data_IF_889136621046
#
_entry.id   IF_889136621046
#
_cell.length_a   1.000
_cell.length_b   1.000
_cell.length_c   1.000
_cell.angle_alpha   90.00
_cell.angle_beta   90.00
_cell.angle_gamma   90.00
#
_symmetry.space_group_name_H-M   'P 1'
#
loop_
_entity.id
_entity.type
_entity.pdbx_description
1 polymer ?
#
# COMPACT_ATOMS: atom_id res chain seq x y z
N UNK A 1 14.08 -23.75 21.04
CA UNK A 1 12.66 -23.29 20.04
C UNK A 1 13.34 -22.53 18.97
N UNK A 2 13.59 -23.65 18.04
CA UNK A 2 14.50 -23.57 16.91
C UNK A 2 13.16 -23.02 15.60
N UNK A 3 13.17 -21.04 15.35
CA UNK A 3 12.65 -20.50 14.23
C UNK A 3 13.08 -20.88 13.03
N UNK A 4 12.74 -21.50 11.83
CA UNK A 4 12.58 -21.83 10.93
C UNK A 4 13.03 -20.08 10.13
N UNK A 5 12.73 -18.93 10.55
CA UNK A 5 13.01 -18.07 10.06
C UNK A 5 13.75 -17.51 10.80
N UNK A 6 14.70 -17.78 12.25
CA UNK A 6 15.75 -17.10 12.64
C UNK A 6 16.78 -18.30 12.56
N UNK A 7 17.53 -17.95 12.03
CA UNK A 7 19.03 -18.81 11.58
C UNK A 7 19.74 -18.02 12.62
N UNK A 8 20.18 -18.67 14.01
CA UNK A 8 21.53 -17.92 14.56
C UNK A 8 22.85 -18.16 14.18
N UNK A 9 23.65 -17.56 14.06
CA UNK A 9 24.79 -17.50 13.23
C UNK A 9 24.61 -16.65 11.92
N UNK A 10 26.11 -15.81 11.64
CA UNK A 10 26.14 -15.19 10.72
C UNK A 10 27.54 -16.47 10.37
N UNK A 11 27.71 -17.02 9.03
CA UNK A 11 29.08 -17.97 9.12
C UNK A 11 29.88 -17.40 8.16
N UNK A 12 31.07 -16.62 9.92
CA UNK A 12 31.71 -15.45 9.02
C UNK A 12 32.92 -16.91 8.01
N UNK A 13 32.62 -17.54 7.45
CA UNK A 13 33.35 -17.95 6.31
C UNK A 13 32.99 -18.12 5.02
N UNK A 14 31.53 -17.13 5.05
CA UNK A 14 31.18 -16.59 4.02
C UNK A 14 31.89 -15.15 3.12
N UNK A 15 32.79 -14.72 4.18
CA UNK A 15 33.20 -13.04 4.42
C UNK A 15 34.61 -13.50 4.09
N UNK A 16 34.78 -14.15 3.25
CA UNK A 16 35.99 -14.71 2.55
C UNK A 16 36.23 -13.68 1.11
N UNK A 17 36.43 -11.81 1.36
CA UNK A 17 37.12 -11.37 0.27
C UNK A 17 37.97 -10.27 1.29
N UNK A 18 39.16 -10.76 0.83
CA UNK A 18 40.75 -10.21 1.74
C UNK A 18 39.87 -8.53 1.68
N UNK A 19 39.87 -7.51 2.92
CA UNK A 19 40.20 -6.45 3.00
C UNK A 19 41.37 -6.06 3.76
N UNK A 20 42.22 -5.50 2.83
CA UNK A 20 43.39 -4.88 3.92
C UNK A 20 42.78 -3.66 4.63
N UNK A 21 43.13 -3.57 5.86
CA UNK A 21 42.36 -2.67 6.94
C UNK A 21 43.68 -1.33 6.79
N UNK A 22 43.19 0.15 6.20
CA UNK A 22 43.65 0.91 6.82
C UNK A 22 42.38 1.73 7.88
N UNK A 23 43.23 1.74 9.12
CA UNK A 23 42.40 2.52 10.32
C UNK A 23 42.11 3.83 9.66
N UNK A 24 40.50 3.93 10.16
CA UNK A 24 40.30 5.09 10.30
C UNK A 24 39.67 5.77 11.81
N UNK A 25 40.43 6.67 12.90
CA UNK A 25 39.57 7.26 13.98
C UNK A 25 38.38 7.86 14.14
N UNK A 26 37.43 7.39 14.93
CA UNK A 26 36.48 8.08 14.75
C UNK A 26 36.17 9.49 15.24
N UNK A 27 36.18 10.27 14.26
CA UNK A 27 35.97 11.93 14.63
C UNK A 27 34.02 11.95 15.25
N UNK A 28 34.28 13.39 15.99
CA UNK A 28 33.19 13.87 17.07
C UNK A 28 32.04 14.01 16.07
N UNK A 29 30.77 13.06 16.73
CA UNK A 29 29.59 13.12 16.25
C UNK A 29 28.70 14.61 17.07
N UNK A 30 29.32 16.15 16.78
CA UNK A 30 28.57 16.72 16.88
C UNK A 30 28.77 18.18 16.09
N UNK A 31 28.04 18.84 15.56
CA UNK A 31 27.91 19.80 14.60
C UNK A 31 28.26 19.35 13.26
N UNK A 32 26.56 19.35 12.02
CA UNK A 32 26.35 20.52 11.60
C UNK A 32 24.75 20.57 11.83
N UNK A 33 23.65 20.70 11.96
CA UNK A 33 22.54 21.00 11.93
C UNK A 33 22.73 22.95 11.40
N UNK A 34 22.66 22.86 9.79
CA UNK A 34 21.75 23.83 9.41
C UNK A 34 22.07 23.68 7.83
N UNK A 35 21.83 24.03 7.01
CA UNK A 35 22.01 24.88 5.69
C UNK A 35 23.02 24.07 4.78
N UNK A 36 21.94 23.41 3.46
CA UNK A 36 21.79 23.77 2.16
C UNK A 36 21.53 22.61 1.24
N UNK A 37 20.00 23.42 0.58
CA UNK A 37 19.65 22.88 -0.50
C UNK A 37 19.19 21.18 -0.63
N UNK A 38 17.97 21.27 -0.03
CA UNK A 38 17.15 20.11 -0.33
C UNK A 38 16.37 20.23 -1.84
N UNK A 39 17.65 20.24 -2.92
CA UNK A 39 17.04 19.31 -4.32
C UNK A 39 16.39 18.35 -4.29
N UNK A 40 14.98 19.16 -4.26
CA UNK A 40 13.18 18.65 -4.13
C UNK A 40 14.23 17.38 -5.16
N UNK A 41 13.58 15.79 -5.08
CA UNK A 41 13.08 14.94 -6.40
C UNK A 41 12.01 15.47 -6.55
N UNK A 42 11.90 16.58 -7.09
CA UNK A 42 10.39 16.15 -8.09
C UNK A 42 10.87 15.03 -8.99
N UNK A 43 10.31 14.47 -8.78
CA UNK A 43 10.14 13.13 -9.63
C UNK A 43 8.94 13.18 -10.52
N UNK A 44 9.57 13.85 -11.50
CA UNK A 44 8.76 14.49 -12.82
C UNK A 44 7.66 12.85 -13.06
N UNK A 45 6.05 12.91 -12.15
CA UNK A 45 5.10 12.08 -12.58
C UNK A 45 5.03 12.52 -14.14
N UNK A 46 5.99 11.31 -15.06
CA UNK A 46 5.29 11.14 -15.86
C UNK A 46 3.73 10.73 -15.77
N UNK A 47 2.81 11.62 -16.27
CA UNK A 47 1.11 11.39 -16.09
C UNK A 47 0.60 10.56 -16.94
N UNK A 48 0.31 9.13 -16.25
CA UNK A 48 0.03 7.70 -16.64
C UNK A 48 0.63 6.71 -15.86
N UNK A 49 1.76 6.75 -15.79
CA UNK A 49 2.62 5.59 -15.07
C UNK A 49 2.21 5.31 -13.61
N UNK A 50 2.24 3.80 -13.40
CA UNK A 50 1.57 3.13 -12.65
C UNK A 50 3.09 3.63 -11.73
N UNK A 51 2.47 3.79 -10.07
CA UNK A 51 3.58 4.06 -9.12
C UNK A 51 4.17 2.51 -8.72
N UNK A 52 5.46 2.57 -8.70
CA UNK A 52 6.50 1.31 -8.50
C UNK A 52 6.46 1.44 -7.07
N UNK A 53 6.35 0.62 -6.03
CA UNK A 53 6.08 0.30 -4.25
C UNK A 53 7.96 -0.51 -4.27
N UNK A 54 8.44 -0.04 -3.23
CA UNK A 54 10.07 -0.75 -2.90
C UNK A 54 9.59 -1.49 -1.78
N UNK A 55 10.83 -2.55 -1.24
CA UNK A 55 10.45 -3.19 0.08
C UNK A 55 10.40 -2.46 1.43
N UNK A 56 10.93 -0.87 1.31
CA UNK A 56 10.71 -0.26 2.78
C UNK A 56 8.92 0.21 2.39
N UNK A 57 8.91 0.49 1.60
CA UNK A 57 7.26 0.67 1.29
C UNK A 57 6.12 0.08 1.77
N UNK A 58 6.52 -1.24 1.19
CA UNK A 58 5.57 -3.00 1.99
C UNK A 58 6.03 -2.82 3.19
N UNK A 59 7.15 -2.85 3.94
CA UNK A 59 7.24 -3.23 5.22
C UNK A 59 6.76 -1.71 6.16
N UNK A 60 6.54 -0.54 5.42
CA UNK A 60 6.09 0.58 6.28
C UNK A 60 4.39 0.24 6.28
N UNK A 61 3.56 -0.90 5.52
CA UNK A 61 2.40 -1.18 5.49
C UNK A 61 1.72 -2.54 6.50
N UNK A 62 3.31 -2.49 7.22
CA UNK A 62 2.63 -3.51 8.40
C UNK A 62 2.10 -2.79 9.61
N UNK A 63 1.23 -3.73 9.91
CA UNK A 63 0.33 -3.10 11.38
C UNK A 63 1.55 -3.01 12.50
N UNK A 64 2.71 -3.62 12.47
CA UNK A 64 3.85 -3.32 13.42
C UNK A 64 4.38 -2.32 13.62
N UNK A 65 4.04 -1.25 12.41
CA UNK A 65 4.53 0.07 12.53
C UNK A 65 3.46 0.81 12.46
N UNK A 66 2.47 0.72 12.41
CA UNK A 66 1.20 1.11 12.26
C UNK A 66 0.87 1.98 13.69
N UNK A 67 0.55 2.93 14.26
CA UNK A 67 0.09 3.17 15.64
C UNK A 67 -1.27 3.78 15.81
N UNK A 68 -1.84 3.99 14.46
CA UNK A 68 -2.96 4.63 14.13
C UNK A 68 -3.96 3.76 15.77
N UNK A 69 -3.89 2.59 15.99
CA UNK A 69 -4.42 1.92 16.78
C UNK A 69 -4.55 2.63 18.30
N UNK A 70 -2.95 3.33 18.42
CA UNK A 70 -3.47 3.76 19.90
C UNK A 70 -4.45 5.33 19.97
N UNK A 71 -4.92 5.15 19.05
CA UNK A 71 -5.81 6.65 18.72
C UNK A 71 -7.40 6.34 18.29
N UNK A 72 -7.21 5.21 17.43
CA UNK A 72 -8.42 4.86 16.61
C UNK A 72 -8.90 3.87 17.41
N UNK A 73 -10.56 3.91 17.36
CA UNK A 73 -11.32 2.33 17.68
C UNK A 73 -10.90 1.58 16.68
N UNK A 74 -10.56 0.67 16.68
CA UNK A 74 -9.90 -1.23 16.25
C UNK A 74 -10.92 -1.58 15.36
N UNK A 75 -12.33 -1.32 15.14
CA UNK A 75 -13.14 -1.50 14.48
C UNK A 75 -13.19 -0.25 13.06
N UNK A 76 -12.75 0.51 13.18
CA UNK A 76 -13.01 1.34 11.81
C UNK A 76 -11.96 1.44 11.00
N UNK A 77 -11.34 0.31 10.58
CA UNK A 77 -10.54 0.08 9.43
C UNK A 77 -11.28 0.67 8.06
N UNK A 78 -10.74 1.84 7.33
CA UNK A 78 -10.58 2.41 6.67
C UNK A 78 -10.45 1.89 5.33
N UNK A 79 -9.55 0.84 4.71
CA UNK A 79 -8.69 0.74 3.91
C UNK A 79 -8.37 -0.83 3.64
N UNK A 80 -8.19 -1.63 2.49
CA UNK A 80 -8.18 -2.96 2.46
C UNK A 80 -7.15 -2.67 1.33
N UNK A 81 -7.11 -4.05 1.46
CA UNK A 81 -5.24 -4.68 0.83
C UNK A 81 -4.91 -5.40 -0.24
N UNK A 82 -5.25 -5.82 -1.28
CA UNK A 82 -4.67 -7.24 -1.85
C UNK A 82 -3.77 -7.45 -2.43
N UNK A 83 -2.84 -8.19 -2.86
CA UNK A 83 -2.02 -8.68 -4.09
C UNK A 83 -3.01 -9.29 -5.59
N UNK A 84 -2.12 -8.80 -7.09
CA UNK A 84 -2.84 -9.52 -7.76
C UNK A 84 -1.21 -9.57 -8.64
N UNK A 85 -1.60 -11.11 -9.09
CA UNK A 85 -0.57 -11.21 -10.66
C UNK A 85 -1.50 -11.16 -11.81
N UNK A 86 -2.35 -10.48 -11.80
CA UNK A 86 -3.11 -9.55 -13.62
C UNK A 86 -2.40 -8.38 -13.28
N UNK A 87 -2.21 -7.99 -15.02
CA UNK A 87 -2.22 -6.66 -15.02
C UNK A 87 -2.68 -5.53 -14.63
N UNK A 88 -2.11 -4.22 -14.40
CA UNK A 88 -2.62 -3.28 -13.90
C UNK A 88 -3.77 -2.52 -14.62
N UNK A 89 -3.84 -2.92 -16.11
CA UNK A 89 -4.87 -2.99 -17.25
C UNK A 89 -6.47 -3.79 -17.46
N UNK A 90 -6.13 -4.67 -16.69
CA UNK A 90 -7.05 -5.67 -16.44
C UNK A 90 -7.65 -5.37 -14.93
N UNK A 91 -6.88 -4.90 -14.12
CA UNK A 91 -7.19 -4.66 -12.31
C UNK A 91 -8.03 -3.46 -12.57
N UNK A 92 -7.92 -2.34 -13.26
CA UNK A 92 -8.47 -1.00 -13.35
C UNK A 92 -9.61 -1.13 -13.94
N UNK A 93 -9.73 -2.00 -15.22
CA UNK A 93 -11.22 -2.29 -16.02
C UNK A 93 -11.91 -3.03 -14.85
N UNK A 94 -11.68 -3.98 -14.16
CA UNK A 94 -12.30 -4.76 -13.21
C UNK A 94 -12.82 -4.04 -12.11
N UNK A 95 -12.17 -2.61 -11.54
CA UNK A 95 -12.51 -1.83 -10.57
C UNK A 95 -13.96 -1.07 -11.19
N UNK A 96 -13.39 -0.72 -12.39
CA UNK A 96 -14.33 -0.07 -13.38
C UNK A 96 -15.49 -0.75 -13.58
N UNK A 97 -15.74 -2.13 -14.11
CA UNK A 97 -17.33 -2.77 -14.26
C UNK A 97 -17.84 -2.92 -12.62
N UNK A 98 -16.86 -3.06 -11.42
CA UNK A 98 -17.45 -3.32 -10.05
C UNK A 98 -18.28 -1.86 -9.78
N UNK A 99 -17.52 -0.40 -9.97
CA UNK A 99 -17.93 0.84 -9.74
C UNK A 99 -19.33 1.07 -10.52
N UNK A 100 -19.51 0.69 -11.90
CA UNK A 100 -20.66 0.67 -12.37
C UNK A 100 -22.19 0.06 -12.41
N UNK A 101 -21.30 -1.40 -11.86
CA UNK A 101 -22.44 -2.48 -11.25
C UNK A 101 -22.95 -1.82 -10.25
N UNK A 102 -22.32 -1.18 -9.09
CA UNK A 102 -22.33 -0.16 -7.98
C UNK A 102 -22.92 0.77 -7.97
N UNK A 103 -23.17 1.67 -9.35
CA UNK A 103 -23.92 3.00 -9.45
C UNK A 103 -22.67 4.35 -8.55
N UNK A 104 -21.31 4.11 -8.78
CA UNK A 104 -20.52 4.17 -8.44
C UNK A 104 -19.69 5.12 -9.84
N UNK A 105 -20.15 6.69 -9.75
CA UNK A 105 -19.18 7.17 -10.69
C UNK A 105 -17.23 7.33 -10.57
N UNK A 106 -17.16 7.55 -12.03
CA UNK A 106 -15.38 7.70 -11.89
C UNK A 106 -15.20 8.79 -12.17
N UNK A 107 -14.31 9.32 -10.99
CA UNK A 107 -13.89 11.08 -10.72
C UNK A 107 -13.21 11.08 -11.50
N UNK A 108 -11.76 10.31 -11.58
CA UNK A 108 -10.22 10.90 -11.66
C UNK A 108 -9.54 8.89 -12.23
N UNK A 109 -9.18 9.18 -13.06
CA UNK A 109 -8.50 7.83 -13.72
C UNK A 109 -6.82 7.99 -14.16
N UNK A 110 -6.50 8.12 -13.61
CA UNK A 110 -4.81 8.93 -13.78
C UNK A 110 -3.55 7.82 -13.09
N UNK A 111 -2.59 7.73 -13.65
CA UNK A 111 -1.10 7.33 -12.41
C UNK A 111 -1.53 5.91 -12.02
N UNK A 112 -2.38 4.80 -12.41
CA UNK A 112 -2.87 3.57 -11.23
C UNK A 112 -4.11 3.90 -10.61
N UNK A 113 -4.39 5.56 -9.57
CA UNK A 113 -5.44 5.83 -8.81
C UNK A 113 -7.17 5.98 -9.57
N UNK A 114 -7.59 5.14 -9.10
CA UNK A 114 -9.19 5.59 -9.45
C UNK A 114 -10.26 5.90 -8.43
N UNK A 115 -10.66 7.38 -8.66
CA UNK A 115 -11.63 7.83 -7.54
C UNK A 115 -13.16 7.44 -7.68
N UNK A 116 -13.62 7.41 -7.03
CA UNK A 116 -14.82 6.56 -7.01
C UNK A 116 -15.93 7.39 -6.24
N UNK A 117 -16.96 8.12 -6.56
CA UNK A 117 -17.81 8.77 -5.93
C UNK A 117 -19.52 7.77 -6.07
N UNK A 118 -20.17 7.54 -4.86
CA UNK A 118 -21.46 7.05 -4.97
C UNK A 118 -22.14 7.92 -5.27
N UNK A 119 -23.64 7.47 -5.89
CA UNK A 119 -24.72 8.36 -6.58
C UNK A 119 -25.79 8.73 -5.17
N UNK A 120 -25.90 7.91 -4.13
CA UNK A 120 -26.68 8.45 -3.25
C UNK A 120 -26.06 8.91 -1.96
N UNK A 121 -26.39 10.05 -1.33
CA UNK A 121 -26.35 10.65 0.17
C UNK A 121 -26.62 9.45 1.05
N UNK A 122 -25.61 9.77 2.46
CA UNK A 122 -25.31 8.61 3.35
C UNK A 122 -25.61 9.74 4.69
N UNK A 123 -25.46 8.89 5.94
CA UNK A 123 -25.37 9.26 7.02
C UNK A 123 -24.28 10.64 7.05
N UNK A 124 -23.09 10.56 6.40
CA UNK A 124 -22.15 11.37 6.47
C UNK A 124 -21.83 11.78 5.01
N UNK A 125 -22.78 12.33 4.40
CA UNK A 125 -22.43 12.21 3.09
C UNK A 125 -22.29 11.26 2.09
N UNK A 126 -21.70 11.74 0.77
CA UNK A 126 -21.71 10.51 -0.50
C UNK A 126 -20.22 9.71 0.18
N UNK A 127 -20.54 8.23 -0.15
CA UNK A 127 -19.37 7.46 0.22
C UNK A 127 -18.63 7.48 -1.25
N UNK A 128 -17.22 7.86 -0.77
CA UNK A 128 -15.99 8.11 -1.54
C UNK A 128 -15.07 7.20 -1.44
N UNK A 129 -14.40 6.75 -2.68
CA UNK A 129 -13.61 5.30 -2.27
C UNK A 129 -12.24 5.70 -3.82
N UNK A 130 -11.09 5.62 -3.03
CA UNK A 130 -10.23 5.72 -3.99
C UNK A 130 -9.26 4.33 -3.93
N UNK A 131 -9.15 3.66 -5.40
CA UNK A 131 -8.14 2.66 -5.86
C UNK A 131 -6.95 3.25 -5.88
N UNK A 132 -5.83 2.47 -5.66
CA UNK A 132 -4.57 2.72 -5.73
C UNK A 132 -4.00 1.63 -6.42
N UNK A 133 -3.02 1.45 -7.58
CA UNK A 133 -2.40 0.46 -7.70
C UNK A 133 -1.63 0.38 -8.02
N UNK A 134 -0.22 -0.43 -7.42
CA UNK A 134 1.24 0.06 -7.19
C UNK A 134 1.95 -1.05 -8.06
N UNK A 135 2.90 -1.06 -8.20
CA UNK A 135 3.79 -1.84 -9.15
C UNK A 135 5.29 -2.32 -8.02
N UNK A 136 4.38 -3.78 -7.49
CA UNK A 136 5.73 -4.13 -7.03
C UNK A 136 7.10 -5.13 -7.60
N UNK A 137 6.30 -5.51 -8.56
CA UNK A 137 7.24 -6.07 -9.72
C UNK A 137 6.43 -6.35 -11.10
N UNK A 138 7.22 -6.20 -12.49
CA UNK A 138 6.17 -6.19 -13.52
C UNK A 138 5.59 -7.23 -14.14
N UNK A 139 5.09 -8.31 -12.99
CA UNK A 139 3.97 -9.21 -13.11
C UNK A 139 3.15 -9.16 -11.54
N UNK A 140 3.05 -7.97 -10.65
CA UNK A 140 2.56 -8.00 -9.51
C UNK A 140 2.73 -6.91 -9.10
N UNK A 141 0.83 -7.24 -8.70
CA UNK A 141 0.98 -5.30 -8.27
C UNK A 141 0.04 -5.39 -6.56
N UNK A 142 0.53 -4.23 -5.95
CA UNK A 142 -0.54 -4.20 -4.60
C UNK A 142 -1.88 -3.68 -4.95
N UNK A 143 -2.90 -3.77 -4.51
CA UNK A 143 -4.38 -2.86 -4.86
C UNK A 143 -4.57 -2.25 -3.29
N UNK A 144 -4.58 -1.11 -3.03
CA UNK A 144 -5.11 -0.45 -1.72
C UNK A 144 -6.71 0.35 -2.24
N UNK A 145 -7.26 -0.32 -1.35
CA UNK A 145 -8.80 0.32 -1.42
C UNK A 145 -9.51 1.32 -0.27
N UNK A 146 -9.37 2.57 -0.41
CA UNK A 146 -9.48 3.43 1.06
C UNK A 146 -10.83 4.27 0.78
N UNK A 147 -11.42 3.98 1.82
CA UNK A 147 -12.63 5.42 2.05
C UNK A 147 -11.93 6.80 2.16
N UNK A 148 -12.48 7.53 1.56
CA UNK A 148 -11.92 9.00 1.95
C UNK A 148 -13.04 9.88 2.05
N UNK A 149 -14.55 9.60 1.82
CA UNK A 149 -15.47 9.98 2.59
C UNK A 149 -16.35 9.29 2.64
N UNK A 150 -18.01 9.61 3.49
CA UNK A 150 -19.02 8.96 3.79
C UNK A 150 -18.74 8.14 4.83
N UNK A 151 -19.89 7.28 5.08
CA UNK A 151 -20.07 6.48 6.54
C UNK A 151 -18.98 5.10 6.63
N UNK A 152 -18.49 5.00 7.66
CA UNK A 152 -17.95 3.76 8.09
C UNK A 152 -18.58 2.82 7.60
N UNK A 153 -19.57 2.47 8.38
CA UNK A 153 -20.38 1.03 8.29
C UNK A 153 -20.86 0.95 6.91
N UNK A 154 -21.28 1.91 5.93
CA UNK A 154 -21.62 1.70 4.48
C UNK A 154 -20.87 1.54 3.80
N UNK A 155 -19.29 2.02 4.12
CA UNK A 155 -18.41 1.23 3.51
C UNK A 155 -18.04 -0.05 3.49
N UNK A 156 -17.91 -0.63 5.05
CA UNK A 156 -17.48 -1.64 5.57
C UNK A 156 -18.61 -2.79 4.75
N UNK A 157 -20.07 -2.62 5.11
CA UNK A 157 -20.92 -2.97 4.14
C UNK A 157 -21.12 -3.46 2.76
N UNK A 158 -20.82 -2.32 1.76
CA UNK A 158 -20.57 -2.19 0.30
C UNK A 158 -19.09 -2.74 0.40
N UNK A 159 -18.15 -3.53 0.98
CA UNK A 159 -17.30 -3.99 0.75
C UNK A 159 -17.19 -5.22 0.88
N UNK A 160 -17.74 -5.45 1.89
CA UNK A 160 -17.85 -7.01 2.46
C UNK A 160 -18.88 -7.87 1.35
N UNK A 161 -19.65 -7.08 1.05
CA UNK A 161 -20.76 -7.77 0.33
C UNK A 161 -20.53 -7.80 -1.13
N UNK A 162 -20.18 -6.65 -1.70
CA UNK A 162 -20.32 -6.09 -3.17
C UNK A 162 -18.92 -6.18 -3.71
N UNK A 163 -17.77 -5.42 -3.14
CA UNK A 163 -16.34 -5.02 -4.12
C UNK A 163 -15.31 -6.82 -3.56
N UNK A 164 -15.44 -7.14 -2.37
CA UNK A 164 -14.61 -8.37 -2.10
C UNK A 164 -14.99 -9.50 -2.76
N UNK A 165 -16.54 -10.18 -2.82
CA UNK A 165 -16.84 -10.98 -3.61
C UNK A 165 -16.45 -10.50 -5.46
N UNK A 166 -16.92 -9.57 -5.90
CA UNK A 166 -16.44 -9.32 -6.97
C UNK A 166 -15.35 -9.27 -7.63
N UNK A 167 -14.23 -9.11 -6.32
CA UNK A 167 -12.70 -8.32 -6.85
C UNK A 167 -12.01 -10.55 -6.75
N UNK A 168 -12.62 -11.65 -6.60
CA UNK A 168 -12.22 -13.12 -6.04
C UNK A 168 -11.19 -13.61 -7.41
N UNK A 169 -11.56 -12.88 -8.46
CA UNK A 169 -11.03 -13.71 -9.66
C UNK A 169 -10.07 -12.95 -10.07
N UNK A 170 -9.32 -11.68 -9.46
CA UNK A 170 -7.83 -10.99 -9.41
C UNK A 170 -7.61 -10.79 -8.24
N UNK A 171 -7.77 -11.12 -7.35
CA UNK A 171 -6.97 -11.33 -5.96
C UNK A 171 -5.89 -12.53 -5.71
N UNK A 172 -5.17 -12.36 -5.35
CA UNK A 172 -4.18 -13.23 -5.20
C UNK A 172 -4.06 -13.74 -3.81
N UNK A 173 -3.98 -12.68 -3.09
CA UNK A 173 -3.71 -12.68 -1.74
C UNK A 173 -4.16 -11.43 -1.00
N UNK A 174 -4.87 -11.46 0.21
CA UNK A 174 -6.11 -10.31 0.91
C UNK A 174 -4.82 -10.14 1.82
N UNK A 175 -4.25 -9.14 2.18
CA UNK A 175 -3.44 -8.27 3.09
C UNK A 175 -4.43 -7.62 4.64
N UNK A 176 -3.64 -8.49 5.89
CA UNK A 176 -4.12 -8.07 7.18
C UNK A 176 -5.25 -8.39 7.77
N UNK A 177 -5.56 -9.73 6.93
CA UNK A 177 -6.62 -10.42 7.52
C UNK A 177 -5.99 -11.34 8.62
N UNK A 178 -6.69 -11.15 10.17
CA UNK A 178 -6.30 -12.30 11.12
C UNK A 178 -7.27 -13.72 10.66
N UNK A 179 -6.39 -14.74 10.51
CA UNK A 179 -7.13 -15.99 10.71
C UNK A 179 -8.11 -16.08 11.61
N UNK A 180 -9.23 -15.69 12.17
CA UNK A 180 -10.01 -16.24 13.27
C UNK A 180 -10.48 -17.91 13.04
#
# INVERSE_FOLDING_TARGET
MENPWFRKGLDDRLIGHKRESKEIVPADITTVINSSDGDGIEGKQEAGRISNMNAFDIISLSAGFDLSGLFEQTDQRREARFTSSKPASTIISKLEEIARGLRFKVKKKDGGVLKLEGSKEGRKGVLAIDAEIFEVTPTFHLVEIKKTNGDTLEYQKVWKQEFRPALKDIVWAWQGEQQQ
#
